data_IF_352798113865
#
_entry.id   IF_352798113865
#
_cell.length_a   1.000
_cell.length_b   1.000
_cell.length_c   1.000
_cell.angle_alpha   90.00
_cell.angle_beta   90.00
_cell.angle_gamma   90.00
#
_symmetry.space_group_name_H-M   'P 1'
#
loop_
_entity.id
_entity.type
_entity.pdbx_description
1 polymer ?
#
# COMPACT_ATOMS: atom_id res chain seq x y z
N UNK A 1 -2.63 5.16 25.97
CA UNK A 1 -2.99 6.31 25.29
C UNK A 1 -4.04 5.93 24.14
N UNK A 2 -5.16 6.89 24.45
CA UNK A 2 -5.81 6.88 23.39
C UNK A 2 -5.31 8.02 22.38
N UNK A 3 -4.95 7.20 21.29
CA UNK A 3 -4.35 8.36 20.06
C UNK A 3 -5.56 8.50 18.98
N UNK A 4 -5.50 9.70 18.55
CA UNK A 4 -6.36 10.14 17.45
C UNK A 4 -6.21 9.82 16.19
N UNK A 5 -7.22 9.46 15.72
CA UNK A 5 -7.27 9.00 13.99
C UNK A 5 -8.04 9.65 12.91
N UNK A 6 -7.39 9.62 12.00
CA UNK A 6 -7.79 10.21 10.60
C UNK A 6 -8.22 8.94 9.42
N UNK A 7 -9.36 9.89 8.32
CA UNK A 7 -9.02 8.20 7.95
C UNK A 7 -9.52 9.17 6.32
N UNK A 8 -8.68 8.83 5.06
CA UNK A 8 -9.21 8.98 4.04
C UNK A 8 -8.74 7.81 2.48
N UNK A 9 -9.38 8.18 1.45
CA UNK A 9 -8.93 7.19 0.39
C UNK A 9 -7.85 7.82 -0.67
N UNK A 10 -7.48 6.51 -1.03
CA UNK A 10 -6.06 6.63 -1.51
C UNK A 10 -5.70 5.71 -2.85
N UNK A 11 -5.86 6.29 -4.07
CA UNK A 11 -5.70 5.72 -5.40
C UNK A 11 -6.16 4.26 -5.72
N UNK A 12 -6.49 4.02 -6.58
CA UNK A 12 -6.85 2.91 -7.69
C UNK A 12 -6.22 1.58 -6.89
N UNK A 13 -7.80 0.64 -6.40
CA UNK A 13 -7.54 -0.30 -5.85
C UNK A 13 -7.23 -0.05 -3.99
N UNK A 14 -7.12 0.81 -3.58
CA UNK A 14 -6.76 1.20 -2.21
C UNK A 14 -7.88 2.29 -1.26
N UNK A 15 -9.22 2.15 -1.06
CA UNK A 15 -10.23 2.83 -0.92
C UNK A 15 -10.15 3.59 0.58
N UNK A 16 -9.34 3.21 1.11
CA UNK A 16 -9.95 3.69 2.84
C UNK A 16 -8.18 3.12 3.27
N UNK A 17 -7.73 4.18 4.16
CA UNK A 17 -6.80 4.01 5.33
C UNK A 17 -7.18 4.63 6.89
N UNK A 18 -6.63 4.03 7.61
CA UNK A 18 -7.03 5.02 8.79
C UNK A 18 -5.39 5.21 9.24
N UNK A 19 -4.82 6.44 9.64
CA UNK A 19 -4.17 7.00 10.59
C UNK A 19 -4.15 7.01 11.83
N UNK A 20 -3.22 6.75 12.73
CA UNK A 20 -3.07 7.54 14.35
C UNK A 20 -2.11 7.72 14.48
N UNK A 21 -1.98 9.16 15.16
CA UNK A 21 -0.85 10.16 15.62
C UNK A 21 -0.74 10.03 17.66
N UNK A 22 -0.27 10.26 18.37
CA UNK A 22 -0.19 10.79 19.89
C UNK A 22 -0.77 11.64 20.14
N UNK A 23 -0.59 12.79 19.33
CA UNK A 23 -1.01 14.09 19.31
C UNK A 23 -1.72 14.76 18.19
N UNK A 24 -2.09 15.91 18.41
CA UNK A 24 -2.25 16.58 16.52
C UNK A 24 -1.33 17.60 16.48
N UNK A 25 -0.98 18.21 15.39
CA UNK A 25 -0.54 19.43 15.49
C UNK A 25 -1.18 20.92 15.77
N UNK A 26 -0.28 21.58 15.78
CA UNK A 26 -0.70 23.36 16.21
C UNK A 26 -1.64 23.64 15.13
N UNK A 27 -2.55 22.74 14.54
CA UNK A 27 -3.57 23.52 13.73
C UNK A 27 -4.76 22.61 13.98
N UNK A 28 -4.50 21.47 15.14
CA UNK A 28 -5.60 20.29 15.30
C UNK A 28 -5.95 19.21 14.63
N UNK A 29 -4.92 18.93 13.48
CA UNK A 29 -4.88 17.56 12.84
C UNK A 29 -3.90 16.66 12.89
N UNK A 30 -4.36 15.34 12.66
CA UNK A 30 -3.56 14.25 12.46
C UNK A 30 -2.17 14.40 11.36
N UNK A 31 -2.76 14.58 10.49
CA UNK A 31 -1.92 15.32 9.35
C UNK A 31 -2.63 15.48 8.43
N UNK A 32 -1.92 16.82 7.51
CA UNK A 32 -2.40 17.46 6.57
C UNK A 32 -2.55 16.33 5.36
N UNK A 33 -3.70 15.81 4.64
CA UNK A 33 -4.47 15.23 3.80
C UNK A 33 -3.34 15.19 2.14
N UNK A 34 -3.07 16.44 1.87
CA UNK A 34 -1.60 16.47 1.12
C UNK A 34 -0.26 15.84 1.03
N UNK A 35 0.05 16.15 2.64
CA UNK A 35 1.47 15.51 3.10
C UNK A 35 0.58 14.00 3.25
N UNK A 36 -0.10 13.07 3.50
CA UNK A 36 -0.56 12.10 3.68
C UNK A 36 -0.65 11.54 2.33
N UNK A 37 -0.90 12.40 1.23
CA UNK A 37 -1.06 11.59 -0.26
C UNK A 37 0.09 11.89 -0.91
N UNK A 38 0.82 13.08 -0.59
CA UNK A 38 2.29 12.75 -1.22
C UNK A 38 3.08 11.79 -0.48
N UNK A 39 3.06 11.23 0.53
CA UNK A 39 3.57 10.34 1.51
C UNK A 39 3.21 8.46 1.26
N UNK A 40 2.00 8.18 1.13
CA UNK A 40 1.22 6.91 1.08
C UNK A 40 0.67 6.49 -0.38
N UNK A 41 0.28 7.77 -1.12
CA UNK A 41 -0.93 7.77 -2.57
C UNK A 41 0.77 7.56 -3.45
N UNK A 42 1.40 8.64 -3.53
CA UNK A 42 2.75 8.57 -4.35
C UNK A 42 3.35 7.35 -4.20
N UNK A 43 3.75 7.08 -3.18
CA UNK A 43 4.54 5.44 -3.39
C UNK A 43 3.61 4.36 -3.97
N UNK A 44 2.48 4.04 -4.11
CA UNK A 44 1.37 3.71 -4.50
C UNK A 44 1.45 3.82 -6.15
N UNK A 45 1.18 5.01 -6.76
CA UNK A 45 1.64 5.48 -7.48
C UNK A 45 2.92 5.16 -8.42
N UNK A 46 3.70 4.87 -7.71
CA UNK A 46 5.34 4.92 -8.64
C UNK A 46 5.86 3.22 -8.81
N UNK A 47 5.44 2.87 -7.15
CA UNK A 47 5.83 1.65 -6.89
C UNK A 47 4.85 0.88 -7.66
N UNK A 48 3.26 0.56 -7.69
CA UNK A 48 2.67 -0.50 -8.10
C UNK A 48 1.90 -0.11 -8.86
N UNK A 49 1.16 0.85 -9.18
CA UNK A 49 0.43 1.74 -9.96
C UNK A 49 0.50 1.01 -11.65
N UNK A 50 -0.46 0.42 -12.48
CA UNK A 50 -0.06 0.19 -13.95
C UNK A 50 1.11 -0.58 -13.78
N UNK A 51 1.34 -1.73 -12.73
CA UNK A 51 2.12 -2.98 -12.73
C UNK A 51 1.32 -4.15 -11.97
N UNK A 52 1.90 -5.51 -12.54
CA UNK A 52 1.44 -6.70 -12.15
C UNK A 52 1.80 -6.56 -10.97
N UNK A 53 1.28 -7.17 -9.22
CA UNK A 53 2.11 -7.58 -8.32
C UNK A 53 2.04 -9.29 -8.90
N UNK A 54 2.97 -9.91 -8.49
CA UNK A 54 3.59 -11.17 -8.61
C UNK A 54 4.14 -11.61 -7.35
N UNK A 55 4.23 -13.24 -6.66
CA UNK A 55 4.70 -13.37 -6.06
C UNK A 55 6.20 -13.87 -5.92
N UNK A 56 6.96 -13.59 -5.46
CA UNK A 56 8.80 -14.43 -5.89
C UNK A 56 8.70 -15.77 -5.83
N UNK A 57 7.56 -16.30 -5.04
CA UNK A 57 7.52 -17.56 -4.98
C UNK A 57 6.43 -18.38 -5.76
N UNK A 58 6.13 -17.86 -6.70
CA UNK A 58 4.95 -18.45 -8.06
C UNK A 58 5.89 -19.30 -8.83
N UNK A 59 5.30 -20.84 -9.21
CA UNK A 59 6.26 -21.53 -10.16
C UNK A 59 6.63 -20.53 -11.68
N UNK A 60 5.92 -19.65 -12.33
CA UNK A 60 5.99 -19.16 -13.29
C UNK A 60 6.68 -17.74 -12.70
N UNK A 61 7.44 -17.05 -12.05
CA UNK A 61 7.98 -15.47 -11.61
C UNK A 61 9.08 -15.91 -12.65
N UNK A 62 10.11 -17.00 -12.70
CA UNK A 62 11.50 -16.65 -12.93
C UNK A 62 11.59 -16.55 -14.26
N UNK A 63 10.40 -17.56 -15.04
CA UNK A 63 10.08 -17.50 -16.88
C UNK A 63 9.71 -15.93 -17.16
N UNK A 64 8.98 -15.24 -16.69
CA UNK A 64 8.58 -14.09 -16.87
C UNK A 64 9.08 -13.63 -16.77
N UNK A 65 10.10 -12.97 -15.55
CA UNK A 65 11.11 -12.04 -15.24
C UNK A 65 12.14 -12.13 -16.09
N UNK A 66 12.45 -13.48 -16.75
CA UNK A 66 13.68 -13.41 -17.39
C UNK A 66 14.13 -12.23 -18.36
N UNK A 67 13.60 -11.68 -18.96
CA UNK A 67 13.91 -10.22 -19.94
C UNK A 67 13.81 -10.66 -21.49
N UNK A 68 13.66 -12.20 -21.43
CA UNK A 68 13.01 -12.53 -23.45
C UNK A 68 12.20 -12.21 -24.12
N UNK A 69 10.75 -11.73 -23.35
CA UNK A 69 10.01 -12.03 -23.38
C UNK A 69 9.81 -10.31 -23.53
N UNK A 70 9.53 -9.82 -25.40
CA UNK A 70 9.36 -8.60 -25.63
C UNK A 70 8.10 -8.28 -25.75
N UNK A 71 7.71 -7.12 -25.42
CA UNK A 71 5.55 -6.39 -25.26
C UNK A 71 6.20 -5.68 -26.85
N UNK A 72 5.10 -5.47 -27.01
CA UNK A 72 4.74 -4.72 -28.12
C UNK A 72 5.04 -3.54 -28.66
N UNK A 73 5.76 -3.07 -27.13
CA UNK A 73 6.08 -1.52 -27.50
C UNK A 73 7.40 -1.61 -27.08
N UNK A 74 8.07 -2.57 -27.46
CA UNK A 74 9.76 -2.83 -26.96
C UNK A 74 10.40 -2.85 -25.50
N UNK A 75 9.65 -2.89 -24.83
CA UNK A 75 9.89 -3.58 -23.37
C UNK A 75 9.64 -4.78 -22.96
N UNK A 76 10.13 -5.25 -22.14
CA UNK A 76 10.50 -6.26 -21.36
C UNK A 76 9.31 -6.96 -20.22
N UNK A 77 8.35 -7.88 -20.76
CA UNK A 77 7.61 -8.34 -19.86
C UNK A 77 7.73 -8.31 -18.53
N UNK A 78 9.25 -8.25 -17.99
CA UNK A 78 9.27 -8.30 -17.09
C UNK A 78 9.56 -6.63 -15.99
N UNK A 79 9.36 -5.58 -17.11
CA UNK A 79 9.25 -4.08 -16.92
C UNK A 79 8.31 -4.04 -16.37
N UNK A 80 7.16 -4.55 -16.39
CA UNK A 80 5.66 -4.62 -15.79
C UNK A 80 5.40 -4.96 -14.80
N UNK A 81 6.40 -6.03 -14.06
CA UNK A 81 6.35 -7.15 -12.95
C UNK A 81 6.90 -6.79 -11.50
N UNK A 82 6.17 -6.67 -10.47
CA UNK A 82 6.75 -6.54 -9.48
C UNK A 82 6.68 -7.54 -8.47
N UNK A 83 7.78 -7.85 -8.03
CA UNK A 83 7.97 -8.77 -6.84
C UNK A 83 7.63 -8.78 -5.64
N UNK A 84 6.91 -9.56 -5.12
CA UNK A 84 6.03 -8.95 -3.78
C UNK A 84 6.78 -10.73 -3.12
N UNK A 85 6.75 -10.12 -1.66
CA UNK A 85 7.39 -11.53 -0.79
C UNK A 85 6.19 -12.45 -0.13
N UNK A 86 5.05 -11.89 -0.74
CA UNK A 86 3.42 -12.68 -0.41
C UNK A 86 2.58 -13.14 -1.72
N UNK A 87 1.80 -14.16 -1.20
CA UNK A 87 0.87 -14.47 -2.22
C UNK A 87 -0.30 -12.84 -2.68
N UNK A 88 -0.35 -12.35 -3.58
CA UNK A 88 -1.11 -11.02 -3.51
C UNK A 88 -2.38 -11.05 -3.84
N UNK A 89 -3.50 -11.34 -2.73
CA UNK A 89 -4.04 -11.41 -2.86
C UNK A 89 -4.80 -10.16 -1.71
N UNK A 90 -6.01 -9.39 -1.71
CA UNK A 90 -6.37 -8.10 -1.51
C UNK A 90 -6.07 -8.32 0.58
N UNK A 91 -6.36 -9.31 1.23
CA UNK A 91 -5.51 -9.48 2.51
C UNK A 91 -4.23 -9.08 2.88
N UNK A 92 -3.37 -10.09 2.09
CA UNK A 92 -1.95 -9.72 2.41
C UNK A 92 -2.00 -8.09 1.28
N UNK A 93 -2.20 -7.84 0.73
CA UNK A 93 -1.79 -6.36 0.33
C UNK A 93 -1.98 -5.32 1.49
N UNK A 94 -3.29 -5.51 2.09
CA UNK A 94 -3.60 -4.83 2.87
C UNK A 94 -2.50 -4.93 3.94
N UNK A 95 -2.55 -5.87 4.43
CA UNK A 95 -1.54 -6.23 5.54
C UNK A 95 0.16 -5.61 5.04
N UNK A 96 0.14 -5.51 4.19
CA UNK A 96 1.50 -5.29 3.63
C UNK A 96 1.68 -3.92 3.73
N UNK A 97 0.91 -3.12 2.82
CA UNK A 97 0.78 -1.66 3.26
C UNK A 97 0.55 -0.93 4.67
N UNK A 98 -0.38 -2.06 5.67
CA UNK A 98 -0.27 -1.33 7.36
C UNK A 98 1.36 -1.81 7.50
N UNK A 99 1.58 -2.76 7.55
CA UNK A 99 3.45 -3.42 8.17
C UNK A 99 4.38 -2.68 7.38
N UNK A 100 4.84 -2.83 6.42
CA UNK A 100 5.59 -2.79 5.60
C UNK A 100 5.38 -0.71 5.21
N UNK A 101 5.02 -0.58 4.32
CA UNK A 101 5.22 0.60 3.56
C UNK A 101 4.52 1.77 4.57
N UNK A 102 3.71 1.51 5.42
CA UNK A 102 3.37 2.49 6.00
C UNK A 102 4.34 3.12 6.59
N UNK A 103 4.93 2.01 7.77
CA UNK A 103 5.79 3.01 8.52
C UNK A 103 7.38 3.18 8.06
N UNK A 104 7.14 2.85 6.63
CA UNK A 104 8.83 3.52 5.38
C UNK A 104 8.24 4.57 5.23
N UNK A 105 6.72 4.55 4.75
CA UNK A 105 6.46 6.21 4.15
C UNK A 105 6.35 7.40 5.32
N UNK A 106 6.03 6.40 6.41
CA UNK A 106 5.41 7.72 7.49
C UNK A 106 6.57 7.99 8.60
N UNK A 107 7.90 7.47 8.18
CA UNK A 107 8.75 7.69 9.10
C UNK A 107 9.15 8.82 9.39
N UNK A 108 9.74 8.55 10.87
CA UNK A 108 9.69 10.38 11.47
C UNK A 108 8.70 11.81 11.55
N UNK A 109 7.45 11.12 11.25
CA UNK A 109 6.39 11.89 11.11
C UNK A 109 5.89 11.82 12.77
N UNK A 110 5.92 10.52 13.42
CA UNK A 110 5.17 10.59 14.72
C UNK A 110 3.75 9.39 14.06
N UNK A 111 3.57 9.27 13.15
CA UNK A 111 1.99 9.08 12.58
C UNK A 111 2.22 7.50 12.02
N UNK A 112 1.18 7.02 12.27
CA UNK A 112 1.01 5.13 11.95
C UNK A 112 -0.20 5.20 10.95
N UNK A 113 0.12 4.60 9.95
CA UNK A 113 -0.59 3.82 9.23
C UNK A 113 -1.13 2.33 10.09
N UNK A 114 -2.48 2.21 10.37
CA UNK A 114 -3.09 1.77 11.60
C UNK A 114 -4.00 0.32 10.82
N UNK A 115 -4.53 1.26 9.96
CA UNK A 115 -5.74 0.13 8.84
C UNK A 115 -5.61 0.80 7.77
N UNK A 116 -5.73 -0.50 6.58
CA UNK A 116 -5.76 -0.40 5.48
C UNK A 116 -7.46 -0.61 4.45
N UNK A 117 -7.93 -0.32 3.82
CA UNK A 117 -8.55 -1.32 2.77
C UNK A 117 -8.64 -1.31 1.55
N UNK A 118 -8.42 -2.32 0.65
CA UNK A 118 -8.05 -2.86 -0.60
C UNK A 118 -9.38 -3.49 -1.22
N UNK A 119 -9.60 -2.87 -2.22
CA UNK A 119 -10.78 -2.99 -2.82
C UNK A 119 -10.56 -3.67 -4.52
N UNK A 120 -10.77 -4.82 -4.52
CA UNK A 120 -10.21 -5.82 -5.62
C UNK A 120 -11.43 -5.58 -6.62
N UNK A 121 -12.94 -5.20 -6.58
CA UNK A 121 -13.89 -4.38 -7.30
C UNK A 121 -15.23 -4.37 -6.20
N UNK A 122 -16.05 -3.69 -6.87
CA UNK A 122 -17.00 -2.78 -6.37
C UNK A 122 -17.60 -3.26 -4.72
N UNK A 123 -18.04 -4.83 -5.23
CA UNK A 123 -18.49 -5.49 -4.14
C UNK A 123 -17.15 -6.48 -3.43
N UNK A 124 -16.27 -6.53 -3.50
CA UNK A 124 -14.71 -7.29 -2.71
C UNK A 124 -13.96 -5.95 -2.18
N UNK A 125 -13.81 -6.51 -1.26
CA UNK A 125 -12.99 -5.92 -0.53
C UNK A 125 -12.12 -6.12 0.65
N UNK A 126 -11.09 -6.01 0.88
CA UNK A 126 -10.44 -6.97 2.46
C UNK A 126 -9.66 -5.91 3.15
N UNK A 127 -9.65 -5.72 4.29
CA UNK A 127 -9.50 -4.80 5.60
C UNK A 127 -8.14 -5.93 6.39
N UNK A 128 -7.04 -4.96 6.53
CA UNK A 128 -6.46 -5.20 7.54
C UNK A 128 -6.29 -4.04 8.85
N UNK A 129 -6.02 -3.96 9.58
CA UNK A 129 -5.90 -3.41 10.61
C UNK A 129 -5.68 -4.02 11.99
N UNK A 130 -5.06 -2.91 12.72
CA UNK A 130 -3.77 -3.40 14.16
C UNK A 130 -4.71 -3.14 14.69
N UNK A 131 -4.86 -4.73 15.95
CA UNK A 131 -5.46 -4.97 17.16
C UNK A 131 -4.80 -3.90 17.99
N UNK A 132 -6.07 -3.42 18.71
CA UNK A 132 -5.40 -2.37 19.84
C UNK A 132 -4.68 -3.32 20.96
N UNK A 133 -3.89 -2.62 21.52
CA UNK A 133 -3.24 -2.96 22.69
C UNK A 133 -4.42 -3.39 23.99
N UNK A 134 -4.07 -4.89 24.15
CA UNK A 134 -5.53 -4.32 25.50
C UNK A 134 -4.22 -4.37 26.83
#
# INVERSE_FOLDING_TARGET
MLGTKASAGICTGITTVCISAAELDNVGRVIDFSDMKSKLCMWLEENWDHKMLMWERDPVANALIDGIIKTGDGTTIGDGIVLVPFNPTAENIAQHLVLVVGPQQLKGTGIKLVRCEVEETRKCSAVYALQPQK
#
